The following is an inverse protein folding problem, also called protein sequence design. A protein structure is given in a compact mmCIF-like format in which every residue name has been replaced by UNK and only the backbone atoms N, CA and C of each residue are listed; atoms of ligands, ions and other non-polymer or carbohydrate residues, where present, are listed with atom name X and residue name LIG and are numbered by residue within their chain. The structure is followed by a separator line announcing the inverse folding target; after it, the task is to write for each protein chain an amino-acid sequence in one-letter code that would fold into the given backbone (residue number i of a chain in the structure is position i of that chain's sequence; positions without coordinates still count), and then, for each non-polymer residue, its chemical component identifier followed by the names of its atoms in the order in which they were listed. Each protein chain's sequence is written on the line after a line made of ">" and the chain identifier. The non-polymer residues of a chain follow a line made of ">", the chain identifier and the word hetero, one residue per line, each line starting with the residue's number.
data_IF_031542457079
#
_entry.id   IF_031542457079
#
_cell.length_a   1.000
_cell.length_b   1.000
_cell.length_c   1.000
_cell.angle_alpha   90.00
_cell.angle_beta   90.00
_cell.angle_gamma   90.00
#
_symmetry.space_group_name_H-M   'P 1'
#
loop_
_entity.id
_entity.type
_entity.pdbx_description
1 polymer ?
#
# COMPACT_ATOMS: atom_id res chain seq x y z
N UNK A 1 35.23 -10.51 23.39
CA UNK A 1 33.94 -11.80 23.27
C UNK A 1 33.53 -11.13 21.42
N UNK A 2 33.27 -11.65 20.91
CA UNK A 2 32.68 -11.70 19.57
C UNK A 2 31.30 -11.14 19.54
N UNK A 3 30.90 -10.23 18.75
CA UNK A 3 29.31 -9.86 19.36
C UNK A 3 28.24 -11.31 18.58
N UNK A 4 28.93 -11.84 17.97
CA UNK A 4 28.31 -13.45 17.55
C UNK A 4 28.15 -13.82 18.54
N UNK A 5 28.94 -14.69 19.78
CA UNK A 5 28.79 -15.09 20.67
C UNK A 5 27.54 -14.40 21.79
N UNK A 6 28.03 -13.11 21.81
CA UNK A 6 27.08 -12.35 22.53
C UNK A 6 25.31 -12.53 21.92
N UNK A 7 25.30 -12.39 20.86
CA UNK A 7 23.78 -12.34 20.03
C UNK A 7 23.57 -13.87 20.53
N UNK A 8 24.33 -14.86 20.13
CA UNK A 8 23.65 -16.23 20.32
C UNK A 8 23.27 -16.76 21.76
N UNK A 9 23.59 -16.11 23.03
CA UNK A 9 23.26 -16.00 23.96
C UNK A 9 22.01 -15.58 24.55
N UNK A 10 21.90 -14.41 24.08
CA UNK A 10 20.45 -12.99 24.52
C UNK A 10 19.82 -13.75 23.40
N UNK A 11 20.16 -14.12 22.19
CA UNK A 11 19.00 -14.15 21.32
C UNK A 11 17.48 -15.35 21.93
N UNK A 12 17.62 -16.01 22.28
CA UNK A 12 16.70 -16.63 22.98
C UNK A 12 15.59 -16.28 23.66
N UNK A 13 16.31 -15.14 25.06
CA UNK A 13 15.35 -14.16 26.07
C UNK A 13 15.02 -13.08 25.30
N UNK A 14 15.71 -12.70 24.46
CA UNK A 14 15.25 -11.48 23.97
C UNK A 14 13.82 -11.72 22.34
N UNK A 15 14.14 -12.66 22.07
CA UNK A 15 13.08 -12.83 21.07
C UNK A 15 11.85 -13.44 22.14
N UNK A 16 11.89 -14.11 22.77
CA UNK A 16 10.72 -13.79 24.12
C UNK A 16 10.24 -12.59 24.79
N UNK A 17 11.02 -11.51 24.34
CA UNK A 17 10.58 -10.66 25.56
C UNK A 17 9.96 -9.65 24.36
N UNK A 18 10.87 -9.47 22.68
CA UNK A 18 10.04 -9.37 21.26
C UNK A 18 8.63 -9.59 21.04
N UNK A 19 8.24 -11.22 21.25
CA UNK A 19 7.09 -11.66 20.93
C UNK A 19 5.96 -10.80 22.08
N UNK A 20 6.39 -11.00 23.55
CA UNK A 20 5.40 -10.59 24.41
C UNK A 20 5.09 -8.81 24.14
N UNK A 21 6.17 -7.80 23.57
CA UNK A 21 5.93 -6.82 23.04
C UNK A 21 5.11 -6.51 22.14
N UNK A 22 5.12 -7.05 21.53
CA UNK A 22 4.43 -7.54 19.77
C UNK A 22 2.70 -7.34 20.28
N UNK A 23 2.18 -5.91 20.07
CA UNK A 23 0.98 -5.71 20.72
C UNK A 23 0.29 -5.55 19.28
N UNK A 24 -0.04 -6.42 18.58
CA UNK A 24 -1.02 -6.25 17.47
C UNK A 24 -0.47 -4.86 16.25
N UNK A 25 0.34 -4.39 15.98
CA UNK A 25 1.22 -3.29 15.35
C UNK A 25 0.61 -4.00 14.11
N UNK A 26 0.18 -2.71 12.65
CA UNK A 26 -0.23 -2.64 11.60
C UNK A 26 0.99 -3.34 10.58
N UNK A 27 2.03 -2.60 11.16
CA UNK A 27 3.15 -2.68 10.22
C UNK A 27 4.17 -2.79 10.23
N UNK A 28 4.81 -3.70 12.00
CA UNK A 28 5.92 -4.48 12.00
C UNK A 28 5.83 -5.31 13.05
N UNK A 29 6.61 -6.77 13.02
CA UNK A 29 6.04 -7.77 13.41
C UNK A 29 6.76 -8.08 15.00
N UNK A 30 7.62 -9.12 15.63
CA UNK A 30 8.32 -9.20 16.85
C UNK A 30 9.74 -9.52 15.74
N UNK A 31 10.03 -10.26 14.63
CA UNK A 31 11.14 -10.31 14.23
C UNK A 31 11.89 -8.86 13.76
N UNK A 32 10.84 -7.63 13.83
CA UNK A 32 11.19 -6.30 13.07
C UNK A 32 11.50 -5.92 14.65
N UNK A 33 10.87 -6.03 15.76
CA UNK A 33 11.10 -5.76 17.02
C UNK A 33 12.72 -6.22 17.76
N UNK A 34 12.98 -7.34 16.87
CA UNK A 34 14.05 -8.17 17.44
C UNK A 34 15.35 -7.75 16.53
N UNK A 35 15.19 -7.21 15.46
CA UNK A 35 16.38 -6.89 14.70
C UNK A 35 16.33 -5.20 15.34
N UNK A 36 15.66 -4.55 16.00
CA UNK A 36 15.58 -2.88 16.76
C UNK A 36 16.41 -3.46 17.24
N UNK A 37 15.95 -4.29 18.47
CA UNK A 37 16.75 -4.48 19.97
C UNK A 37 18.56 -5.14 19.33
N UNK A 38 18.81 -5.60 18.49
CA UNK A 38 19.85 -6.16 17.70
C UNK A 38 20.97 -4.96 17.65
N UNK A 39 20.19 -4.02 16.52
CA UNK A 39 20.84 -2.86 16.61
C UNK A 39 20.96 -1.91 17.44
N UNK A 40 20.48 -2.17 18.60
CA UNK A 40 20.71 -1.38 19.64
C UNK A 40 21.91 -1.77 20.80
N UNK A 41 21.34 -3.22 20.48
CA UNK A 41 23.04 -4.11 20.99
C UNK A 41 24.33 -3.79 20.78
N UNK A 42 24.21 -4.15 19.19
CA UNK A 42 25.02 -3.18 18.27
C UNK A 42 26.00 -2.21 18.65
N UNK A 43 25.55 -0.88 18.32
CA UNK A 43 25.70 0.52 19.14
C UNK A 43 26.26 0.41 20.36
N UNK A 44 25.84 -0.25 21.27
CA UNK A 44 26.72 -0.24 22.31
C UNK A 44 27.61 -1.37 22.33
N UNK A 45 27.54 -3.27 21.82
CA UNK A 45 29.10 -3.56 21.90
C UNK A 45 30.09 -2.50 21.42
N UNK A 46 29.64 -2.14 20.43
CA UNK A 46 30.95 -0.99 19.54
C UNK A 46 31.64 0.16 20.26
N UNK A 47 30.34 0.63 21.16
CA UNK A 47 31.03 1.54 22.51
C UNK A 47 31.40 1.03 23.58
N UNK A 48 31.83 -0.48 23.53
CA UNK A 48 32.53 -1.35 24.64
C UNK A 48 31.57 -1.08 26.17
N UNK A 49 30.40 -0.91 25.74
CA UNK A 49 29.53 -0.25 27.51
C UNK A 49 29.16 -1.96 27.98
N UNK A 50 29.35 -2.79 27.00
CA UNK A 50 28.19 -3.97 27.44
C UNK A 50 29.83 -5.19 28.01
N UNK A 51 31.05 -5.01 28.13
CA UNK A 51 31.68 -5.65 28.72
C UNK A 51 31.59 -6.25 30.68
N UNK A 52 30.99 -5.69 31.05
CA UNK A 52 31.12 -5.50 32.41
C UNK A 52 29.79 -6.08 32.41
N UNK A 53 28.75 -6.49 32.00
CA UNK A 53 27.19 -6.19 32.05
C UNK A 53 27.02 -7.40 32.46
N UNK A 54 26.27 -7.70 33.04
CA UNK A 54 25.28 -9.15 33.07
C UNK A 54 24.24 -9.31 31.96
N UNK A 55 24.01 -10.47 31.42
CA UNK A 55 22.82 -11.11 30.80
C UNK A 55 21.38 -10.04 31.00
N UNK A 56 20.70 -10.13 32.11
CA UNK A 56 19.62 -9.80 32.85
C UNK A 56 19.75 -8.11 32.84
N UNK A 57 21.26 -7.63 32.70
CA UNK A 57 21.00 -5.91 32.47
C UNK A 57 20.72 -6.17 31.14
N UNK A 58 21.71 -6.65 30.48
CA UNK A 58 21.48 -6.17 29.01
C UNK A 58 20.13 -6.48 27.82
N UNK A 59 19.22 -7.35 28.85
CA UNK A 59 17.89 -7.23 28.30
C UNK A 59 17.10 -6.97 28.67
N UNK A 60 17.32 -6.36 30.03
CA UNK A 60 16.10 -4.96 30.62
C UNK A 60 16.77 -3.81 30.62
N UNK A 61 18.07 -3.84 29.48
CA UNK A 61 18.34 -2.38 28.45
C UNK A 61 17.37 -2.35 27.35
N UNK A 62 17.33 -3.58 26.56
CA UNK A 62 16.65 -3.61 25.70
C UNK A 62 15.40 -3.71 25.37
N UNK A 63 14.59 -4.74 26.78
CA UNK A 63 13.49 -3.87 27.11
C UNK A 63 13.17 -2.78 27.44
N UNK A 64 13.54 -1.93 27.82
CA UNK A 64 13.43 -0.74 28.04
C UNK A 64 13.62 0.19 26.72
N UNK A 65 14.69 -0.13 25.88
CA UNK A 65 14.39 0.72 24.80
C UNK A 65 13.54 0.12 23.60
N UNK A 66 13.05 -1.05 23.82
CA UNK A 66 12.04 -1.47 22.75
C UNK A 66 10.41 -1.07 23.21
N UNK A 67 10.21 -0.91 24.76
CA UNK A 67 9.34 0.37 24.62
C UNK A 67 9.11 1.53 24.78
N UNK A 68 10.28 2.42 24.56
CA UNK A 68 10.35 3.63 24.27
C UNK A 68 10.40 3.39 22.85
N UNK A 69 10.53 2.73 21.86
CA UNK A 69 10.42 2.43 20.80
C UNK A 69 8.96 2.55 19.98
N UNK A 70 8.24 1.51 20.59
CA UNK A 70 6.68 1.40 20.51
C UNK A 70 6.22 2.70 20.95
N UNK A 71 6.56 3.01 21.95
CA UNK A 71 5.49 4.69 22.77
C UNK A 71 6.21 5.65 21.51
N UNK A 72 6.96 5.88 20.55
CA UNK A 72 7.31 6.87 19.68
C UNK A 72 6.18 6.50 18.28
N UNK A 73 6.47 5.23 18.50
CA UNK A 73 6.02 4.44 16.68
C UNK A 73 4.52 4.68 16.90
N UNK A 74 3.79 3.90 17.91
CA UNK A 74 2.50 4.15 18.03
C UNK A 74 1.66 5.01 17.62
N UNK A 75 1.45 5.13 16.42
CA UNK A 75 0.23 6.04 15.75
C UNK A 75 -1.33 6.09 16.37
N UNK A 76 -1.63 6.94 16.62
CA UNK A 76 -2.73 7.37 17.34
C UNK A 76 -4.19 6.93 16.85
N UNK A 77 -4.17 6.62 15.47
CA UNK A 77 -4.86 6.39 14.13
C UNK A 77 -4.88 4.93 13.57
N UNK A 78 -6.34 4.29 14.26
CA UNK A 78 -6.12 3.16 13.04
C UNK A 78 -6.74 2.86 12.00
N UNK A 79 -5.42 2.71 11.18
CA UNK A 79 -5.05 2.91 9.77
C UNK A 79 -6.13 1.33 9.42
N UNK A 80 -6.91 1.15 8.85
CA UNK A 80 -8.10 0.03 7.80
C UNK A 80 -7.44 0.19 6.59
N UNK A 81 -7.34 -1.22 5.71
CA UNK A 81 -6.99 -1.03 4.37
C UNK A 81 -8.28 -1.27 3.34
N UNK A 82 -8.27 -0.23 2.91
CA UNK A 82 -9.43 -0.06 1.68
C UNK A 82 -10.06 -1.30 1.05
N UNK A 83 -9.31 -2.49 1.29
CA UNK A 83 -9.58 -3.56 0.63
C UNK A 83 -10.16 -4.32 0.95
N UNK A 84 -10.42 -4.17 2.54
CA UNK A 84 -10.98 -4.79 3.40
C UNK A 84 -12.54 -4.93 3.37
N UNK A 85 -13.00 -6.59 2.85
CA UNK A 85 -14.03 -6.55 2.79
C UNK A 85 -14.90 -5.97 4.31
N UNK A 86 -16.51 -5.55 3.70
CA UNK A 86 -16.98 -5.05 5.14
C UNK A 86 -18.62 -6.30 4.54
N UNK A 87 -18.96 -7.02 5.96
CA UNK A 87 -20.47 -7.80 5.53
C UNK A 87 -20.02 -9.10 4.96
N UNK A 88 -20.85 -10.02 4.55
CA UNK A 88 -20.83 -11.34 3.97
C UNK A 88 -20.71 -11.08 2.77
N UNK A 89 -21.28 -10.05 2.14
CA UNK A 89 -21.09 -10.06 0.49
C UNK A 89 -19.95 -9.54 -0.29
N UNK A 90 -18.65 -9.58 0.98
CA UNK A 90 -16.94 -9.06 0.23
C UNK A 90 -16.89 -7.88 -0.65
N UNK A 91 -17.95 -6.79 -0.34
CA UNK A 91 -17.69 -5.32 -0.98
C UNK A 91 -16.87 -4.69 -0.58
N UNK A 92 -15.65 -4.58 -0.46
CA UNK A 92 -14.41 -3.80 0.06
C UNK A 92 -15.06 -2.22 0.34
N UNK A 93 -14.24 -1.56 1.72
CA UNK A 93 -14.12 -0.51 1.94
C UNK A 93 -14.19 1.09 0.58
N UNK A 94 -13.26 0.73 -0.51
CA UNK A 94 -13.07 1.64 -0.96
C UNK A 94 -14.30 1.90 -1.95
N UNK A 95 -15.37 0.49 -2.40
CA UNK A 95 -16.39 0.91 -3.12
C UNK A 95 -17.72 1.73 -2.18
N UNK A 96 -17.25 1.75 -1.16
CA UNK A 96 -18.65 2.97 -0.51
C UNK A 96 -17.87 4.35 -0.06
N UNK A 97 -16.56 4.31 -0.28
CA UNK A 97 -15.71 6.13 -0.17
C UNK A 97 -16.10 6.78 -1.60
N UNK A 98 -17.13 7.53 -1.67
CA UNK A 98 -17.75 8.56 -2.28
C UNK A 98 -16.41 9.74 -2.68
N UNK A 99 -15.73 9.63 -3.62
CA UNK A 99 -14.28 11.10 -4.21
C UNK A 99 -15.49 12.39 -3.71
N UNK A 100 -14.81 12.73 -2.51
CA UNK A 100 -15.38 14.34 -2.43
C UNK A 100 -13.97 14.99 -3.54
N UNK A 101 -15.00 16.06 -4.21
CA UNK A 101 -14.93 16.63 -5.14
C UNK A 101 -15.45 16.61 -7.19
N UNK A 102 -16.00 15.17 -7.30
CA UNK A 102 -16.71 15.48 -8.29
C UNK A 102 -18.44 15.41 -7.74
N UNK A 103 -19.23 15.96 -8.22
CA UNK A 103 -20.49 16.29 -7.94
C UNK A 103 -21.01 15.68 -9.43
N UNK A 104 -22.35 14.45 -8.81
CA UNK A 104 -22.82 14.01 -9.92
C UNK A 104 -22.75 15.05 -11.38
N UNK A 105 -23.20 16.20 -10.96
CA UNK A 105 -23.00 17.28 -12.04
C UNK A 105 -21.50 17.37 -12.57
N UNK A 106 -20.43 17.40 -12.22
CA UNK A 106 -19.19 17.36 -12.91
C UNK A 106 -18.54 15.62 -13.69
N UNK A 107 -19.25 15.04 -13.13
CA UNK A 107 -19.32 13.81 -14.11
C UNK A 107 -20.12 13.58 -14.94
N UNK A 108 -21.27 14.23 -14.95
CA UNK A 108 -22.15 14.33 -16.56
C UNK A 108 -21.87 15.43 -17.29
N UNK A 109 -20.95 16.24 -16.70
CA UNK A 109 -20.72 17.50 -17.28
C UNK A 109 -19.41 17.19 -18.33
N UNK A 110 -18.28 16.62 -17.33
CA UNK A 110 -17.19 15.61 -18.10
C UNK A 110 -17.78 14.82 -19.43
N UNK A 111 -18.89 14.02 -18.86
CA UNK A 111 -19.42 12.69 -19.99
C UNK A 111 -19.82 13.40 -21.00
N UNK A 112 -20.76 14.49 -21.22
CA UNK A 112 -21.12 15.34 -22.14
C UNK A 112 -20.28 15.63 -23.21
N UNK A 113 -19.22 16.28 -22.32
CA UNK A 113 -18.13 16.76 -23.23
C UNK A 113 -16.88 15.43 -23.87
N UNK A 114 -16.96 14.58 -23.22
CA UNK A 114 -16.76 13.29 -23.72
C UNK A 114 -17.37 12.66 -24.96
N UNK A 115 -18.73 12.76 -25.08
CA UNK A 115 -19.48 12.30 -25.82
C UNK A 115 -19.37 12.77 -27.01
N UNK A 116 -20.08 14.30 -26.89
CA UNK A 116 -19.80 15.34 -27.98
C UNK A 116 -18.64 15.20 -28.58
N UNK A 117 -17.35 14.87 -28.52
CA UNK A 117 -15.96 14.73 -28.90
C UNK A 117 -15.53 13.38 -29.50
N UNK A 118 -16.14 12.47 -29.04
CA UNK A 118 -16.17 11.17 -29.44
C UNK A 118 -16.10 10.67 -30.84
N UNK A 119 -17.27 11.31 -32.00
CA UNK A 119 -17.68 11.15 -32.96
C UNK A 119 -16.40 11.62 -33.73
N UNK A 120 -15.34 12.75 -33.53
CA UNK A 120 -14.28 13.33 -34.32
C UNK A 120 -13.17 12.56 -34.09
N UNK A 121 -12.89 11.91 -32.90
CA UNK A 121 -11.74 11.37 -32.94
C UNK A 121 -11.14 9.72 -32.40
N UNK A 122 -12.29 9.15 -31.87
CA UNK A 122 -12.28 7.84 -32.08
C UNK A 122 -12.88 6.97 -32.94
N UNK A 123 -11.69 5.97 -33.14
CA UNK A 123 -12.67 4.96 -34.56
C UNK A 123 -13.78 4.27 -33.55
N UNK A 124 -14.84 3.62 -34.24
CA UNK A 124 -15.98 2.87 -33.47
C UNK A 124 -15.31 1.83 -33.17
N UNK A 125 -14.30 1.13 -33.26
CA UNK A 125 -13.77 0.26 -32.37
C UNK A 125 -13.53 0.76 -30.79
N UNK A 126 -12.86 1.95 -30.67
CA UNK A 126 -12.33 2.49 -29.63
C UNK A 126 -13.74 3.35 -28.96
N UNK A 127 -14.44 3.77 -29.68
CA UNK A 127 -16.33 3.92 -28.91
C UNK A 127 -16.15 2.79 -28.39
N UNK A 128 -16.95 1.77 -28.90
CA UNK A 128 -17.15 0.62 -27.88
C UNK A 128 -16.26 0.01 -27.02
N UNK A 129 -14.85 0.25 -26.68
CA UNK A 129 -14.17 -0.17 -25.90
C UNK A 129 -14.71 0.56 -24.67
N UNK A 130 -14.84 1.95 -24.91
CA UNK A 130 -14.97 3.20 -24.39
C UNK A 130 -16.06 3.24 -23.27
N UNK A 131 -17.12 2.82 -24.36
CA UNK A 131 -18.71 2.74 -23.26
C UNK A 131 -18.33 1.51 -22.48
N UNK A 132 -18.01 0.21 -22.58
CA UNK A 132 -17.99 -0.65 -21.99
C UNK A 132 -16.95 -0.99 -20.75
N UNK A 133 -15.94 0.61 -20.87
CA UNK A 133 -15.07 0.80 -19.54
C UNK A 133 -16.23 1.54 -18.94
N UNK A 134 -16.89 2.67 -19.46
CA UNK A 134 -18.19 3.58 -18.77
C UNK A 134 -19.22 2.35 -18.24
N UNK A 135 -19.29 1.44 -18.52
CA UNK A 135 -20.09 0.02 -17.92
C UNK A 135 -19.82 -0.39 -16.47
N UNK A 136 -18.50 -0.15 -16.48
CA UNK A 136 -17.48 -0.49 -15.18
C UNK A 136 -16.65 -1.94 -15.83
N UNK A 137 -16.69 -2.62 -16.87
CA UNK A 137 -16.23 -3.78 -16.95
C UNK A 137 -14.84 -3.48 -16.98
N UNK A 138 -14.51 -4.86 -16.60
CA UNK A 138 -12.85 -5.05 -16.40
C UNK A 138 -12.10 -5.06 -18.25
N UNK A 139 -11.09 -5.29 -18.03
CA UNK A 139 -9.95 -5.58 -19.43
C UNK A 139 -10.49 -6.76 -19.84
N UNK A 140 -10.52 -7.87 -19.17
CA UNK A 140 -10.67 -9.33 -19.42
C UNK A 140 -12.00 -9.74 -19.62
N UNK A 141 -12.76 -8.88 -19.18
CA UNK A 141 -14.62 -8.85 -19.78
C UNK A 141 -14.91 -8.44 -21.07
N UNK A 142 -14.16 -7.40 -21.44
CA UNK A 142 -14.31 -6.70 -22.69
C UNK A 142 -13.47 -7.86 -23.66
N UNK A 143 -12.47 -8.03 -23.53
CA UNK A 143 -11.32 -8.72 -24.19
C UNK A 143 -12.41 -10.15 -24.84
N UNK A 144 -12.85 -10.69 -23.68
CA UNK A 144 -13.92 -11.94 -24.23
C UNK A 144 -14.96 -11.58 -24.44
N UNK A 145 -15.24 -10.53 -24.23
CA UNK A 145 -16.78 -10.17 -25.39
C UNK A 145 -16.42 -9.76 -26.53
N UNK A 146 -15.54 -8.85 -26.94
CA UNK A 146 -14.82 -8.54 -28.11
C UNK A 146 -14.05 -9.18 -29.11
N UNK A 147 -13.94 -10.57 -28.03
CA UNK A 147 -12.84 -11.46 -28.89
C UNK A 147 -11.69 -11.55 -29.20
N UNK A 148 -11.01 -10.63 -28.13
CA UNK A 148 -9.69 -9.45 -28.42
C UNK A 148 -8.50 -10.11 -26.74
N UNK A 149 -7.50 -10.60 -27.18
CA UNK A 149 -6.64 -10.25 -25.82
C UNK A 149 -6.34 -8.94 -25.12
N UNK A 150 -6.81 -9.21 -23.48
CA UNK A 150 -7.02 -8.34 -22.61
C UNK A 150 -5.74 -7.09 -22.62
N UNK A 151 -4.30 -8.12 -23.58
CA UNK A 151 -3.60 -6.98 -23.56
C UNK A 151 -3.54 -5.47 -24.93
N UNK A 152 -4.31 -6.45 -25.68
CA UNK A 152 -5.67 -5.66 -26.90
C UNK A 152 -5.97 -4.55 -26.41
N UNK A 153 -7.09 -4.85 -25.57
CA UNK A 153 -7.55 -4.00 -24.86
C UNK A 153 -7.22 -2.38 -24.46
N UNK A 154 -6.02 -3.13 -23.29
CA UNK A 154 -5.17 -1.96 -22.53
C UNK A 154 -4.02 -1.04 -23.73
N UNK A 155 -3.73 -1.59 -25.06
CA UNK A 155 -3.59 -0.62 -25.93
C UNK A 155 -4.42 -0.32 -26.44
N UNK A 156 -5.71 -0.31 -26.39
CA UNK A 156 -6.36 0.18 -27.40
C UNK A 156 -7.23 1.58 -25.93
N UNK A 157 -7.14 1.09 -24.92
CA UNK A 157 -7.34 1.99 -23.75
C UNK A 157 -6.45 3.16 -23.98
N UNK A 158 -4.72 2.96 -24.05
CA UNK A 158 -3.76 3.94 -23.88
C UNK A 158 -3.96 4.35 -24.93
N UNK A 159 -3.69 4.36 -26.20
CA UNK A 159 -4.61 5.10 -27.48
C UNK A 159 -5.32 6.06 -27.20
N UNK A 160 -6.29 5.24 -26.97
CA UNK A 160 -7.29 6.63 -26.42
C UNK A 160 -6.78 7.75 -25.21
N UNK A 161 -6.53 7.15 -24.19
CA UNK A 161 -6.07 7.92 -23.57
C UNK A 161 -5.04 8.99 -24.20
N UNK A 162 -4.05 8.56 -25.25
CA UNK A 162 -3.33 9.57 -25.85
C UNK A 162 -3.56 10.76 -26.72
N UNK A 163 -4.91 10.43 -27.34
CA UNK A 163 -6.15 10.81 -28.35
C UNK A 163 -6.50 12.06 -26.80
N UNK A 164 -7.03 12.05 -25.94
CA UNK A 164 -7.78 13.21 -25.29
C UNK A 164 -6.51 14.17 -24.77
N UNK A 165 -5.18 13.21 -24.35
CA UNK A 165 -4.43 13.91 -23.92
C UNK A 165 -4.12 14.94 -25.22
N UNK A 166 -3.62 14.69 -25.83
CA UNK A 166 -3.39 15.58 -27.57
C UNK A 166 -4.55 16.72 -27.56
N UNK A 167 -5.86 16.20 -27.50
CA UNK A 167 -6.91 17.09 -27.11
C UNK A 167 -6.75 18.70 -26.13
N UNK A 168 -6.70 18.04 -24.77
CA UNK A 168 -6.58 18.95 -24.53
C UNK A 168 -5.03 20.20 -24.38
N UNK A 169 -4.17 19.61 -24.96
CA UNK A 169 -3.14 20.55 -25.38
C UNK A 169 -3.60 21.32 -26.47
N UNK A 170 -4.47 21.17 -27.17
CA UNK A 170 -4.68 22.24 -28.77
C UNK A 170 -5.86 22.77 -28.41
N UNK A 171 -6.65 22.40 -26.88
CA UNK A 171 -7.46 23.63 -26.92
C UNK A 171 -7.59 24.28 -25.89
N UNK A 172 -5.90 24.37 -24.90
CA UNK A 172 -5.48 25.21 -24.50
C UNK A 172 -4.32 26.36 -25.11
N UNK A 173 -4.32 26.41 -26.36
CA UNK A 173 -3.47 27.58 -27.11
C UNK A 173 -4.67 28.25 -27.77
#
# INVERSE_FOLDING_TARGET
>A
MAFENLMTRISPTLKRITHRLNGHHAFFNDEDLFQEALIHLWVHYREGSLSDKTDSYILQGCYFHLKNYLRKVQEKATVLSLSTGTGEDGVKIEEFLSAEGATAFDYLESRMEVEAREAKYLTDREKTILSLLFEGMSMREIGAKLGISHVMVLKLRNKIKDKYVRFNEETMN
#
